data_IF_704796281915
#
_entry.id   IF_704796281915
#
_cell.length_a   1.000
_cell.length_b   1.000
_cell.length_c   1.000
_cell.angle_alpha   90.00
_cell.angle_beta   90.00
_cell.angle_gamma   90.00
#
_symmetry.space_group_name_H-M   'P 1'
#
loop_
_entity.id
_entity.type
_entity.pdbx_description
1 polymer ?
#
# COMPACT_ATOMS: atom_id res chain seq x y z
N UNK A 1 0.80 6.29 -13.49
CA UNK A 1 0.85 7.71 -12.23
C UNK A 1 2.01 8.62 -12.16
N UNK A 2 2.14 9.86 -12.74
CA UNK A 2 3.13 10.77 -12.53
C UNK A 2 3.53 11.79 -11.10
N UNK A 3 2.50 11.55 -10.57
CA UNK A 3 1.89 12.17 -9.38
C UNK A 3 2.93 11.87 -8.21
N UNK A 4 4.13 12.47 -8.06
CA UNK A 4 4.75 12.24 -6.09
C UNK A 4 3.63 12.57 -5.07
N UNK A 5 3.87 11.63 -4.60
CA UNK A 5 3.47 11.98 -3.08
C UNK A 5 3.67 13.08 -2.28
N UNK A 6 3.06 13.88 -1.73
CA UNK A 6 3.21 15.27 -0.96
C UNK A 6 2.58 14.90 0.36
N UNK A 7 3.50 14.15 1.21
CA UNK A 7 3.87 13.83 2.89
C UNK A 7 2.70 15.11 3.46
N UNK A 8 3.74 16.62 3.15
CA UNK A 8 3.34 17.48 4.49
C UNK A 8 1.63 18.09 3.68
N UNK A 9 1.26 17.92 2.66
CA UNK A 9 -0.32 17.74 2.03
C UNK A 9 -1.06 16.74 2.61
N UNK A 10 -0.59 15.49 3.07
CA UNK A 10 -1.49 14.32 3.58
C UNK A 10 -1.42 14.45 5.59
N UNK A 11 -0.31 14.82 5.55
CA UNK A 11 -0.13 14.98 7.01
C UNK A 11 0.35 16.16 7.77
N UNK A 12 -0.22 17.46 7.87
CA UNK A 12 0.08 18.78 7.72
C UNK A 12 0.74 18.82 8.82
N UNK A 13 2.48 19.15 9.44
CA UNK A 13 2.89 20.09 9.95
C UNK A 13 2.17 21.41 11.08
N UNK A 14 0.96 21.78 10.89
CA UNK A 14 0.40 23.28 10.95
C UNK A 14 0.73 23.98 12.28
N UNK A 15 1.18 23.25 12.96
CA UNK A 15 2.38 23.72 13.90
C UNK A 15 3.65 24.08 13.88
N UNK A 16 3.87 23.67 12.95
CA UNK A 16 5.36 24.70 12.77
C UNK A 16 5.25 25.81 11.58
N UNK A 17 5.95 26.45 12.67
CA UNK A 17 5.92 28.27 11.56
C UNK A 17 6.61 28.57 10.36
N UNK A 18 7.35 27.06 9.87
CA UNK A 18 8.11 27.30 8.87
C UNK A 18 7.49 26.86 7.81
N UNK A 19 6.50 25.48 8.22
CA UNK A 19 5.44 24.92 7.38
C UNK A 19 4.61 26.34 6.13
N UNK A 20 4.45 27.31 6.64
CA UNK A 20 3.47 28.29 5.96
C UNK A 20 4.90 29.45 5.29
N UNK A 21 5.41 29.72 5.70
CA UNK A 21 6.85 30.15 5.21
C UNK A 21 7.26 29.37 3.96
N UNK A 22 7.91 28.34 4.33
CA UNK A 22 7.69 27.08 2.97
C UNK A 22 6.63 26.70 2.16
N UNK A 23 5.73 26.86 2.40
CA UNK A 23 5.09 26.11 1.60
C UNK A 23 3.79 27.40 0.89
N UNK A 24 3.95 28.46 0.89
CA UNK A 24 2.90 29.63 0.66
C UNK A 24 2.17 29.59 -0.45
N UNK A 25 2.40 28.54 -1.78
CA UNK A 25 1.41 28.28 -2.35
C UNK A 25 0.68 27.07 -1.96
N UNK A 26 1.17 25.82 -1.36
CA UNK A 26 0.31 24.46 -1.10
C UNK A 26 -0.39 24.75 0.34
N UNK A 27 0.31 25.60 0.79
CA UNK A 27 -0.21 25.58 2.69
C UNK A 27 -1.99 25.05 2.55
N UNK A 28 -1.63 24.27 3.34
CA UNK A 28 -3.51 24.53 3.82
C UNK A 28 -3.10 25.20 5.54
N UNK A 29 -4.41 25.97 5.08
CA UNK A 29 -4.95 27.06 6.69
C UNK A 29 -5.13 26.06 7.61
N UNK A 30 -4.50 26.87 9.05
CA UNK A 30 -4.56 25.94 10.09
C UNK A 30 -5.71 25.48 10.52
N UNK A 31 -7.11 26.31 10.23
CA UNK A 31 -8.34 26.31 10.28
C UNK A 31 -9.12 25.29 9.95
N UNK A 32 -8.57 24.92 8.99
CA UNK A 32 -9.49 23.91 7.89
C UNK A 32 -8.13 22.56 7.99
N UNK A 33 -7.20 22.58 8.50
CA UNK A 33 -6.71 20.96 8.90
C UNK A 33 -7.40 20.30 10.21
N UNK A 34 -7.82 19.02 10.05
CA UNK A 34 -7.97 18.00 11.09
C UNK A 34 -7.08 17.33 12.00
N UNK A 35 -7.17 18.23 12.89
CA UNK A 35 -6.18 18.62 14.03
C UNK A 35 -6.07 16.75 14.50
N UNK A 36 -5.00 16.71 14.75
CA UNK A 36 -4.82 15.13 15.38
C UNK A 36 -4.29 15.62 16.96
N UNK A 37 -2.99 16.87 16.86
CA UNK A 37 -2.82 17.45 18.17
C UNK A 37 -2.86 19.05 17.58
N UNK A 38 -2.04 19.65 18.86
CA UNK A 38 -1.24 20.99 18.42
C UNK A 38 -0.35 21.43 17.64
N UNK A 39 0.23 20.16 16.55
CA UNK A 39 1.10 20.48 15.80
C UNK A 39 0.96 19.71 14.75
N UNK A 40 -0.08 19.00 14.53
CA UNK A 40 0.19 17.48 13.24
C UNK A 40 -1.54 17.72 12.72
N UNK A 41 -2.10 17.50 11.89
CA UNK A 41 -3.48 17.04 11.60
C UNK A 41 -3.35 16.62 9.98
N UNK A 42 -4.46 15.81 9.35
CA UNK A 42 -4.89 15.78 8.35
C UNK A 42 -5.22 16.43 7.29
N UNK A 43 -5.14 16.36 5.65
CA UNK A 43 -5.72 17.51 5.02
C UNK A 43 -7.40 17.52 5.37
N UNK A 44 -7.76 18.43 4.55
CA UNK A 44 -9.70 18.63 4.80
C UNK A 44 -10.03 17.51 3.93
N UNK A 45 -9.79 17.48 3.15
CA UNK A 45 -10.00 16.16 2.26
C UNK A 45 -9.83 14.66 2.44
N UNK A 46 -9.24 14.41 3.68
CA UNK A 46 -8.66 12.97 3.88
C UNK A 46 -9.85 13.09 5.42
N UNK A 47 -10.90 13.58 5.53
CA UNK A 47 -12.15 13.25 6.37
C UNK A 47 -12.25 12.10 6.51
N UNK A 48 -12.54 10.99 6.11
CA UNK A 48 -12.81 9.64 5.77
C UNK A 48 -11.71 8.78 6.69
N UNK A 49 -10.02 9.40 6.35
CA UNK A 49 -9.04 9.03 6.84
C UNK A 49 -9.20 9.31 8.47
N UNK A 50 -9.11 10.31 9.14
CA UNK A 50 -9.22 11.38 10.07
C UNK A 50 -10.22 9.97 10.97
N UNK A 51 -11.55 9.52 10.18
CA UNK A 51 -12.68 9.06 11.15
C UNK A 51 -12.17 7.33 11.11
N UNK A 52 -11.46 7.19 10.20
CA UNK A 52 -10.71 5.48 10.98
C UNK A 52 -9.89 5.76 12.20
N UNK A 53 -8.84 7.08 12.13
CA UNK A 53 -7.56 7.65 13.08
C UNK A 53 -7.82 7.00 14.35
N UNK A 54 -9.33 8.18 13.92
CA UNK A 54 -10.14 8.38 15.30
C UNK A 54 -10.67 6.88 15.99
N UNK A 55 -10.50 6.22 15.11
CA UNK A 55 -11.39 4.65 15.70
C UNK A 55 -10.18 4.06 16.13
N UNK A 56 -8.93 4.42 15.59
CA UNK A 56 -7.90 3.78 16.66
C UNK A 56 -7.52 2.53 15.18
N UNK A 57 -8.19 3.08 13.99
CA UNK A 57 -7.73 1.89 12.80
C UNK A 57 -6.87 2.18 11.71
N UNK A 58 -6.10 3.52 12.02
CA UNK A 58 -4.53 4.01 10.96
C UNK A 58 -4.08 4.02 11.85
N UNK A 59 -2.66 4.03 11.72
CA UNK A 59 -1.37 4.50 12.35
C UNK A 59 -0.52 5.42 11.61
N UNK A 60 0.00 6.67 11.78
CA UNK A 60 0.60 7.50 10.61
C UNK A 60 2.30 7.43 11.35
N UNK A 61 3.23 6.89 10.63
CA UNK A 61 4.61 6.53 10.86
C UNK A 61 4.97 7.91 9.89
N UNK A 62 5.78 8.52 10.50
CA UNK A 62 6.05 9.65 9.76
C UNK A 62 8.13 9.37 9.79
N UNK A 63 8.82 10.23 8.76
CA UNK A 63 10.20 10.22 8.78
C UNK A 63 10.58 9.21 7.93
N UNK A 64 9.86 8.15 7.22
CA UNK A 64 9.93 6.86 6.53
C UNK A 64 10.78 7.58 5.01
N UNK A 65 11.63 6.67 4.67
CA UNK A 65 12.93 6.91 3.30
C UNK A 65 13.74 6.19 3.94
N UNK A 66 15.10 6.23 2.75
CA UNK A 66 16.49 5.57 2.63
C UNK A 66 17.06 7.02 2.85
N UNK A 67 18.72 6.24 3.26
CA UNK A 67 19.33 7.09 3.05
C UNK A 67 19.73 7.60 1.54
N UNK A 68 20.67 8.68 1.38
CA UNK A 68 20.88 9.45 0.07
C UNK A 68 19.87 9.19 -0.46
N UNK A 69 18.88 10.14 -1.02
CA UNK A 69 17.69 10.09 -1.62
C UNK A 69 18.50 9.95 -3.49
N UNK A 70 17.70 9.49 -4.19
CA UNK A 70 18.29 9.59 -5.57
C UNK A 70 17.39 10.72 -6.52
N UNK A 71 17.52 11.53 -7.42
CA UNK A 71 16.99 12.25 -8.45
C UNK A 71 16.12 11.42 -9.17
N UNK A 72 16.75 10.37 -9.51
CA UNK A 72 15.65 9.80 -11.05
C UNK A 72 14.48 8.96 -10.87
N UNK A 73 13.31 9.30 -11.10
CA UNK A 73 11.98 8.88 -11.01
C UNK A 73 11.99 7.33 -10.59
N UNK A 74 12.79 6.74 -12.26
CA UNK A 74 12.17 5.71 -12.37
C UNK A 74 12.93 4.61 -11.09
N UNK A 75 14.22 4.82 -10.83
CA UNK A 75 15.56 3.79 -9.70
C UNK A 75 14.70 4.38 -8.40
N UNK A 76 14.07 5.64 -8.51
CA UNK A 76 12.90 5.71 -7.19
C UNK A 76 12.13 4.40 -7.04
N UNK A 77 10.90 4.66 -7.97
CA UNK A 77 9.90 3.76 -8.24
C UNK A 77 10.73 2.28 -8.00
N UNK A 78 11.33 1.78 -8.70
CA UNK A 78 12.22 0.78 -8.73
C UNK A 78 12.90 0.28 -6.95
N UNK A 79 13.54 1.59 -6.22
CA UNK A 79 14.08 0.73 -4.29
C UNK A 79 12.23 0.75 -3.89
N UNK A 80 11.15 1.41 -4.28
CA UNK A 80 10.16 1.86 -3.68
C UNK A 80 9.40 0.15 -3.88
N UNK A 81 9.15 -0.28 -4.93
CA UNK A 81 8.82 -2.01 -5.40
C UNK A 81 9.94 -2.81 -5.06
N UNK A 82 11.57 -2.74 -4.88
CA UNK A 82 12.20 -3.63 -4.41
C UNK A 82 12.54 -3.85 -2.89
N UNK A 83 12.18 -2.62 -2.22
CA UNK A 83 13.11 -2.57 -1.32
C UNK A 83 14.71 -2.56 -1.39
N UNK A 84 15.30 -2.13 -2.24
CA UNK A 84 16.30 -2.54 -2.40
C UNK A 84 17.44 -1.06 -2.69
N UNK A 85 17.90 -0.23 -2.17
CA UNK A 85 18.23 1.10 -2.16
C UNK A 85 19.79 0.85 -3.10
N UNK A 86 20.62 -0.10 -2.57
CA UNK A 86 21.96 0.00 -2.70
C UNK A 86 22.42 -0.73 -4.34
N UNK A 87 21.67 -1.56 -4.69
CA UNK A 87 21.80 -2.13 -5.90
C UNK A 87 20.35 -2.09 -6.72
N UNK A 88 20.57 -2.72 -8.02
CA UNK A 88 19.26 -2.99 -8.51
C UNK A 88 18.90 -4.36 -8.43
N UNK A 89 17.41 -4.47 -7.95
CA UNK A 89 16.99 -5.63 -6.76
C UNK A 89 15.75 -6.26 -8.05
N UNK A 90 16.02 -7.45 -8.18
CA UNK A 90 15.73 -8.12 -9.12
C UNK A 90 13.90 -8.33 -8.70
N UNK A 91 14.15 -9.03 -7.39
CA UNK A 91 12.59 -9.13 -7.11
C UNK A 91 12.23 -8.09 -6.22
N UNK A 92 10.66 -8.19 -6.05
CA UNK A 92 9.76 -7.05 -5.25
C UNK A 92 9.78 -7.42 -4.04
N UNK A 93 9.39 -6.81 -3.47
CA UNK A 93 9.96 -7.01 -1.91
C UNK A 93 8.59 -7.91 -1.15
N UNK A 94 7.10 -7.41 -1.79
CA UNK A 94 6.19 -8.36 -1.44
C UNK A 94 6.07 -9.09 -1.90
N UNK A 95 6.69 -9.75 -3.39
CA UNK A 95 6.75 -11.37 -3.81
C UNK A 95 7.95 -12.19 -3.06
N UNK A 96 8.66 -11.35 -2.38
CA UNK A 96 9.17 -12.21 -1.45
C UNK A 96 8.99 -12.55 -0.18
N UNK A 97 8.06 -11.42 0.51
CA UNK A 97 7.35 -11.82 1.44
C UNK A 97 6.21 -13.11 1.85
N UNK A 98 5.30 -13.24 0.53
CA UNK A 98 4.84 -14.05 -0.34
C UNK A 98 5.56 -15.19 -0.31
N UNK A 99 6.91 -15.40 -0.49
CA UNK A 99 7.66 -16.69 -0.73
C UNK A 99 7.92 -17.27 0.70
N UNK A 100 8.20 -15.81 1.49
CA UNK A 100 8.48 -16.13 3.07
C UNK A 100 7.36 -16.44 3.53
N UNK A 101 5.89 -16.31 3.88
CA UNK A 101 4.78 -16.50 4.23
C UNK A 101 4.39 -18.14 4.00
N UNK A 102 4.90 -18.73 2.52
CA UNK A 102 4.50 -20.09 2.16
C UNK A 102 5.50 -20.43 1.54
N UNK A 103 6.67 -20.70 1.87
CA UNK A 103 7.73 -21.57 1.26
C UNK A 103 7.89 -22.72 0.66
N UNK A 104 6.51 -23.35 1.30
CA UNK A 104 6.69 -24.81 0.25
C UNK A 104 5.06 -24.91 -0.72
N UNK A 105 4.86 -23.84 -0.69
CA UNK A 105 3.67 -23.30 -2.00
C UNK A 105 2.66 -24.41 -1.72
N UNK A 106 1.90 -24.64 -0.40
CA UNK A 106 0.85 -25.15 -0.02
C UNK A 106 0.00 -24.75 -0.45
N UNK A 107 -0.54 -23.17 -0.55
CA UNK A 107 -1.50 -22.38 -1.45
C UNK A 107 -1.11 -21.98 -2.45
N UNK A 108 -2.12 -22.70 -3.72
CA UNK A 108 -2.06 -21.95 -4.53
C UNK A 108 -2.26 -20.57 -5.15
N UNK A 109 -3.20 -19.89 -3.58
CA UNK A 109 -3.41 -18.14 -3.78
C UNK A 109 -3.00 -17.94 -3.07
N UNK A 110 -1.36 -17.73 -2.13
CA UNK A 110 -0.70 -17.29 -0.95
C UNK A 110 -1.02 -15.86 -1.40
N UNK A 111 -0.82 -15.33 -2.65
CA UNK A 111 -1.00 -13.82 -3.21
C UNK A 111 -1.98 -13.50 -4.04
N UNK A 112 -2.32 -12.37 -4.00
CA UNK A 112 -3.76 -12.11 -5.23
C UNK A 112 -3.75 -10.31 -5.31
N UNK A 113 -3.39 -10.07 -6.47
CA UNK A 113 -3.15 -8.82 -7.14
C UNK A 113 -4.84 -8.54 -7.70
N UNK A 114 -5.23 -7.32 -7.44
CA UNK A 114 -6.01 -6.69 -7.83
C UNK A 114 -6.04 -5.70 -9.22
N UNK A 115 -5.65 -6.28 -10.08
CA UNK A 115 -5.53 -4.92 -11.60
C UNK A 115 -5.32 -5.89 -12.88
N UNK A 116 -4.78 -5.03 -13.53
CA UNK A 116 -3.85 -5.58 -14.80
C UNK A 116 -2.82 -5.80 -14.77
N UNK A 117 -2.20 -6.73 -15.09
CA UNK A 117 -0.95 -7.19 -14.95
C UNK A 117 -0.23 -6.89 -13.26
N UNK A 118 0.96 -7.49 -13.12
CA UNK A 118 1.71 -8.13 -12.07
C UNK A 118 2.24 -6.84 -11.68
N UNK A 119 2.29 -5.75 -10.52
CA UNK A 119 3.22 -4.99 -10.21
C UNK A 119 4.61 -5.33 -10.02
N UNK A 120 5.21 -4.71 -10.27
CA UNK A 120 6.90 -5.22 -9.93
C UNK A 120 7.04 -5.21 -8.38
N UNK A 121 6.40 -4.56 -7.63
CA UNK A 121 6.76 -5.36 -6.14
C UNK A 121 5.82 -6.54 -5.69
N UNK A 122 5.38 -7.00 -6.41
CA UNK A 122 4.70 -8.77 -6.52
C UNK A 122 5.65 -9.49 -6.98
N UNK A 123 6.42 -9.17 -8.38
CA UNK A 123 7.07 -9.81 -8.96
C UNK A 123 8.57 -10.47 -8.40
N UNK A 124 8.84 -11.72 -7.48
CA UNK A 124 9.46 -12.62 -7.51
C UNK A 124 9.64 -13.76 -8.09
N UNK A 125 11.24 -14.09 -8.24
CA UNK A 125 11.51 -15.43 -8.83
C UNK A 125 10.86 -16.89 -7.78
N UNK A 126 10.12 -17.65 -8.44
CA UNK A 126 9.61 -19.11 -7.75
C UNK A 126 8.49 -18.70 -7.41
N UNK A 127 7.66 -17.31 -6.86
CA UNK A 127 6.56 -16.97 -6.31
C UNK A 127 5.31 -16.18 -7.34
N UNK A 128 4.12 -17.49 -6.97
CA UNK A 128 2.83 -17.28 -8.33
C UNK A 128 2.11 -16.11 -7.40
N UNK A 129 1.97 -15.41 -8.34
CA UNK A 129 0.49 -14.25 -7.82
C UNK A 129 -0.78 -13.96 -8.55
N UNK A 130 -1.60 -14.55 -8.39
CA UNK A 130 -2.62 -14.53 -9.16
C UNK A 130 -2.89 -13.28 -9.40
N UNK A 131 -3.21 -12.63 -10.76
CA UNK A 131 -3.55 -11.34 -10.92
C UNK A 131 -5.01 -11.34 -11.74
N UNK A 132 -5.96 -10.72 -11.37
CA UNK A 132 -7.64 -10.57 -11.20
C UNK A 132 -7.93 -8.86 -11.77
N UNK A 133 -8.51 -8.85 -12.55
CA UNK A 133 -9.01 -7.33 -13.10
C UNK A 133 -10.05 -6.55 -12.42
N UNK A 134 -10.93 -7.04 -12.06
CA UNK A 134 -11.83 -6.88 -10.92
C UNK A 134 -12.38 -7.74 -9.82
N UNK A 135 -12.86 -7.33 -8.78
CA UNK A 135 -13.62 -8.58 -7.91
C UNK A 135 -14.41 -9.74 -8.45
N UNK A 136 -15.66 -8.94 -9.70
CA UNK A 136 -16.56 -10.22 -10.31
C UNK A 136 -15.85 -11.06 -11.08
N UNK A 137 -14.28 -10.68 -11.36
CA UNK A 137 -13.93 -11.88 -12.39
C UNK A 137 -13.11 -12.80 -11.36
N UNK A 138 -12.97 -12.91 -10.16
CA UNK A 138 -12.79 -13.51 -9.17
C UNK A 138 -13.49 -14.63 -8.81
N UNK A 139 -14.04 -15.93 -9.37
CA UNK A 139 -14.53 -16.50 -9.31
C UNK A 139 -13.94 -18.10 -8.16
N UNK A 140 -13.87 -17.87 -6.85
CA UNK A 140 -13.43 -18.76 -5.81
C UNK A 140 -14.06 -19.59 -5.08
N UNK A 141 -14.15 -20.60 -6.14
CA UNK A 141 -14.92 -22.13 -4.96
C UNK A 141 -14.63 -22.54 -3.30
N UNK A 142 -15.51 -21.31 -2.68
CA UNK A 142 -15.05 -21.46 -0.95
C UNK A 142 -16.04 -22.36 -0.60
N UNK A 143 -16.09 -23.81 -1.35
CA UNK A 143 -16.54 -24.48 -0.53
C UNK A 143 -17.11 -25.94 -1.46
N UNK A 144 -16.00 -26.95 -1.10
CA UNK A 144 -16.90 -28.25 -1.82
C UNK A 144 -17.44 -28.85 -0.32
N UNK A 145 -19.02 -28.28 -0.29
CA UNK A 145 -19.34 -29.41 1.07
C UNK A 145 -19.10 -30.70 0.29
N UNK A 146 -18.48 -31.41 1.28
CA UNK A 146 -18.58 -33.06 0.94
C UNK A 146 -19.40 -33.73 1.94
N UNK A 147 -20.97 -33.40 1.21
CA UNK A 147 -22.13 -33.77 1.72
C UNK A 147 -22.52 -35.26 0.58
N UNK A 148 -21.93 -36.11 1.31
CA UNK A 148 -22.29 -37.35 1.32
C UNK A 148 -24.10 -37.92 1.07
N UNK A 149 -24.60 -37.86 -0.06
CA UNK A 149 -25.28 -38.86 -0.14
C UNK A 149 -24.92 -39.83 -1.02
N UNK A 150 -24.64 -40.98 -0.60
CA UNK A 150 -24.51 -42.27 -1.63
C UNK A 150 -26.38 -42.80 -1.46
N UNK A 151 -26.92 -42.80 -2.69
CA UNK A 151 -28.03 -44.01 -2.81
C UNK A 151 -29.40 -43.37 -3.33
N UNK A 152 -30.15 -43.24 -4.26
CA UNK A 152 -31.21 -44.36 -4.16
C UNK A 152 -32.08 -44.18 -5.64
N UNK A 153 -32.28 -44.98 -6.44
CA UNK A 153 -33.69 -45.50 -7.34
C UNK A 153 -34.54 -44.39 -7.85
N UNK A 154 -35.11 -43.87 -9.17
CA UNK A 154 -35.05 -45.12 -9.81
C UNK A 154 -34.96 -44.39 -11.31
#
# INVERSE_FOLDING_TARGET
MSGAYDALNTFVPYGDPHYKDYRQLLKVETEEVLAVNDYVGFHPSMGPIKNLYDQGKVAVIQGIGYPNPIRSHFRSMDIWHTAEPAKMGMDGWLGRAIGDIDPNKENVLTGVNFGRGLPRALASSGVSVASVGGLESLGMLTGIDNGEKIGQKL
#
